data_IF_221908306644
#
_entry.id   IF_221908306644
#
_cell.length_a   1.000
_cell.length_b   1.000
_cell.length_c   1.000
_cell.angle_alpha   90.00
_cell.angle_beta   90.00
_cell.angle_gamma   90.00
#
_symmetry.space_group_name_H-M   'P 1'
#
loop_
_entity.id
_entity.type
_entity.pdbx_description
1 polymer ?
#
# COMPACT_ATOMS: atom_id res chain seq x y z
N UNK A 1 8.47 -8.04 -44.16
CA UNK A 1 7.25 -7.21 -43.56
C UNK A 1 7.88 -7.24 -42.04
N UNK A 2 8.53 -5.87 -41.69
CA UNK A 2 8.57 -5.87 -40.53
C UNK A 2 7.88 -5.67 -39.63
N UNK A 3 7.94 -6.30 -38.52
CA UNK A 3 7.00 -6.39 -37.88
C UNK A 3 7.05 -4.72 -36.86
N UNK A 4 5.67 -4.49 -37.47
CA UNK A 4 5.96 -2.84 -36.71
C UNK A 4 6.15 -3.18 -34.54
N UNK A 5 5.17 -4.00 -34.30
CA UNK A 5 5.38 -4.61 -33.06
C UNK A 5 6.73 -4.52 -32.68
N UNK A 6 7.96 -4.95 -33.17
CA UNK A 6 9.30 -5.19 -33.05
C UNK A 6 10.46 -3.69 -32.78
N UNK A 7 9.12 -2.86 -33.49
CA UNK A 7 10.22 -1.30 -33.81
C UNK A 7 10.31 -0.86 -31.90
N UNK A 8 11.99 -0.57 -31.43
CA UNK A 8 12.11 -0.38 -30.74
C UNK A 8 12.60 1.38 -29.97
N UNK A 9 11.69 1.32 -28.86
CA UNK A 9 11.69 2.88 -28.43
C UNK A 9 12.04 2.86 -27.14
N UNK A 10 12.80 3.54 -26.77
CA UNK A 10 14.19 3.51 -25.66
C UNK A 10 14.35 2.26 -25.06
N UNK A 11 14.97 1.37 -25.93
CA UNK A 11 15.51 0.11 -25.52
C UNK A 11 13.94 -1.10 -25.37
N UNK A 12 12.87 -0.26 -25.72
CA UNK A 12 11.84 -1.54 -25.45
C UNK A 12 10.99 -1.67 -26.81
N UNK A 13 10.42 -2.81 -26.84
CA UNK A 13 9.50 -2.74 -28.04
C UNK A 13 8.13 -2.72 -28.14
N UNK A 14 8.21 -2.18 -28.66
CA UNK A 14 6.53 -1.38 -29.08
C UNK A 14 5.00 -2.46 -28.22
N UNK A 15 5.28 -3.33 -28.34
CA UNK A 15 4.68 -4.52 -27.13
C UNK A 15 4.90 -4.55 -26.25
N UNK A 16 5.93 -4.68 -25.56
CA UNK A 16 6.59 -4.20 -24.08
C UNK A 16 5.62 -2.86 -23.83
N UNK A 17 5.51 -1.70 -24.54
CA UNK A 17 5.32 -0.56 -23.87
C UNK A 17 3.12 -0.82 -24.02
N UNK A 18 3.39 -1.48 -24.86
CA UNK A 18 1.48 -1.72 -25.16
C UNK A 18 1.17 -2.26 -23.79
N UNK A 19 1.73 -3.37 -23.41
CA UNK A 19 1.95 -4.22 -22.28
C UNK A 19 1.47 -3.37 -21.27
N UNK A 20 2.79 -2.40 -20.92
CA UNK A 20 2.61 -1.30 -19.81
C UNK A 20 1.63 -0.67 -19.78
N UNK A 21 1.10 -0.11 -21.10
CA UNK A 21 -0.15 1.15 -20.82
C UNK A 21 -1.29 0.34 -20.71
N UNK A 22 -1.63 -1.01 -20.93
CA UNK A 22 -2.52 -1.75 -20.25
C UNK A 22 -2.98 -2.28 -19.12
N UNK A 23 -1.59 -2.80 -18.63
CA UNK A 23 -1.18 -2.73 -17.47
C UNK A 23 -1.66 -1.82 -16.92
N UNK A 24 -1.07 -0.76 -16.83
CA UNK A 24 -1.65 1.26 -16.16
C UNK A 24 -3.41 1.33 -15.90
N UNK A 25 -3.49 1.39 -17.17
CA UNK A 25 -5.26 0.84 -17.63
C UNK A 25 -5.99 0.22 -16.61
N UNK A 26 -5.67 -0.78 -16.76
CA UNK A 26 -6.26 -1.95 -15.87
C UNK A 26 -6.05 -2.07 -14.46
N UNK A 27 -5.06 -1.54 -13.94
CA UNK A 27 -4.74 -0.85 -12.67
C UNK A 27 -5.83 -0.11 -11.67
N UNK A 28 -5.99 0.87 -13.02
CA UNK A 28 -7.26 1.91 -12.72
C UNK A 28 -8.31 1.42 -12.59
N UNK A 29 -8.58 0.88 -13.20
CA UNK A 29 -10.17 0.10 -12.96
C UNK A 29 -10.42 -1.18 -11.82
N UNK A 30 -8.99 -1.96 -11.94
CA UNK A 30 -9.17 -3.40 -11.24
C UNK A 30 -8.99 -3.04 -9.81
N UNK A 31 -7.88 -2.21 -9.59
CA UNK A 31 -7.95 -1.46 -8.20
C UNK A 31 -8.93 -1.31 -7.08
N UNK A 32 -10.17 -0.60 -7.80
CA UNK A 32 -11.27 -0.65 -6.71
C UNK A 32 -12.03 -1.73 -6.50
N UNK A 33 -12.21 -2.83 -7.56
CA UNK A 33 -12.80 -3.71 -7.69
C UNK A 33 -11.90 -5.44 -6.62
N UNK A 34 -10.50 -5.02 -6.92
CA UNK A 34 -10.19 -6.07 -5.84
C UNK A 34 -9.95 -5.41 -4.38
N UNK A 35 -9.80 -4.12 -4.41
CA UNK A 35 -10.16 -3.81 -3.18
C UNK A 35 -11.64 -4.13 -2.38
N UNK A 36 -12.26 -3.31 -3.65
CA UNK A 36 -13.64 -4.09 -2.46
C UNK A 36 -13.83 -5.33 -1.87
N UNK A 37 -13.40 -6.51 -2.71
CA UNK A 37 -13.33 -8.10 -2.24
C UNK A 37 -12.12 -8.14 -1.19
N UNK A 38 -10.97 -7.65 -1.08
CA UNK A 38 -10.17 -8.01 0.29
C UNK A 38 -10.28 -7.03 1.33
N UNK A 39 -11.20 -5.84 1.05
CA UNK A 39 -12.02 -4.88 2.28
C UNK A 39 -13.18 -5.96 2.22
N UNK A 40 -13.78 -6.83 1.71
CA UNK A 40 -15.26 -7.43 1.95
C UNK A 40 -14.50 -8.82 2.73
N UNK A 41 -13.27 -9.54 2.25
CA UNK A 41 -12.78 -10.37 3.02
C UNK A 41 -12.27 -9.95 4.45
N UNK A 42 -11.52 -9.06 4.74
CA UNK A 42 -11.23 -8.74 5.59
C UNK A 42 -12.11 -8.20 6.59
N UNK A 43 -13.54 -7.46 6.37
CA UNK A 43 -14.59 -7.26 6.87
C UNK A 43 -14.99 -8.99 7.57
N UNK A 44 -14.99 -9.84 6.60
CA UNK A 44 -15.61 -11.06 6.70
C UNK A 44 -14.76 -11.69 8.33
N UNK A 45 -13.77 -11.43 8.33
CA UNK A 45 -12.74 -12.66 9.61
C UNK A 45 -13.07 -11.28 10.22
N UNK A 46 -12.68 -10.08 10.43
CA UNK A 46 -13.80 -9.54 11.65
C UNK A 46 -15.42 -9.74 12.02
N UNK A 47 -15.60 -9.74 10.80
CA UNK A 47 -17.74 -10.10 11.54
C UNK A 47 -18.12 -10.70 12.52
N UNK A 48 -17.21 -11.77 13.12
CA UNK A 48 -17.67 -12.61 14.19
C UNK A 48 -17.15 -11.56 15.74
N UNK A 49 -16.34 -10.59 15.34
CA UNK A 49 -16.37 -9.27 16.34
C UNK A 49 -16.97 -8.33 16.28
N UNK A 50 -17.70 -7.77 15.31
CA UNK A 50 -18.31 -7.02 15.14
C UNK A 50 -20.06 -7.07 14.69
N UNK A 51 -20.43 -6.06 15.06
CA UNK A 51 -21.88 -6.07 14.81
C UNK A 51 -22.20 -5.57 13.17
N UNK A 52 -23.50 -6.00 12.59
CA UNK A 52 -23.08 -5.78 11.08
C UNK A 52 -23.38 -4.41 10.69
N UNK A 53 -24.36 -3.44 11.50
CA UNK A 53 -23.97 -2.27 11.11
C UNK A 53 -22.74 -1.38 11.16
N UNK A 54 -21.69 -2.02 11.71
CA UNK A 54 -20.61 -1.16 11.50
C UNK A 54 -19.43 -1.29 10.28
N UNK A 55 -20.22 -2.30 9.34
CA UNK A 55 -19.70 -2.37 8.44
C UNK A 55 -19.20 -1.31 7.22
N UNK A 56 -20.74 -0.25 7.39
CA UNK A 56 -19.83 1.23 6.52
C UNK A 56 -18.95 1.92 6.95
N UNK A 57 -18.69 1.93 8.43
CA UNK A 57 -17.73 2.70 8.72
C UNK A 57 -16.27 2.04 9.06
N UNK A 58 -16.72 0.52 8.54
CA UNK A 58 -15.41 -0.23 7.94
C UNK A 58 -14.68 0.18 7.09
N UNK A 59 -16.14 0.14 5.89
CA UNK A 59 -15.68 0.33 4.33
C UNK A 59 -15.02 1.91 3.95
N UNK A 60 -16.21 2.84 5.10
CA UNK A 60 -15.39 4.25 4.92
C UNK A 60 -13.74 4.31 5.38
N UNK A 61 -13.22 3.45 6.30
CA UNK A 61 -11.70 3.86 6.96
C UNK A 61 -11.09 3.02 6.08
N UNK A 62 -10.96 1.68 5.33
CA UNK A 62 -9.93 0.73 4.81
C UNK A 62 -10.10 0.71 3.40
N UNK A 63 -11.36 1.04 2.87
CA UNK A 63 -11.46 0.95 1.34
C UNK A 63 -10.36 1.75 0.26
N UNK A 64 -10.76 2.70 0.90
CA UNK A 64 -9.33 3.71 0.25
C UNK A 64 -7.89 3.94 0.37
N UNK A 65 -7.75 3.22 1.57
CA UNK A 65 -6.38 3.48 1.40
C UNK A 65 -5.90 1.69 1.12
N UNK A 66 -6.66 0.77 0.86
CA UNK A 66 -6.28 -0.69 0.75
C UNK A 66 -6.69 -0.40 -0.86
N UNK A 67 -7.10 0.74 -1.62
CA UNK A 67 -7.32 0.71 -3.29
C UNK A 67 -6.13 0.96 -3.79
N UNK A 68 -5.64 2.56 -2.39
CA UNK A 68 -4.32 2.86 -3.11
C UNK A 68 -3.00 2.04 -3.23
N UNK A 69 -3.08 1.21 -1.89
CA UNK A 69 -2.08 0.06 -1.73
C UNK A 69 -2.11 -1.13 -3.35
N UNK A 70 -3.53 -1.21 -3.41
CA UNK A 70 -3.08 -2.40 -4.54
C UNK A 70 -2.88 -1.77 -6.23
N UNK A 71 -3.34 -0.39 -6.17
CA UNK A 71 -2.70 0.83 -6.94
C UNK A 71 -1.10 0.73 -7.82
N UNK A 72 -0.45 0.60 -6.18
CA UNK A 72 0.69 0.74 -6.19
C UNK A 72 1.61 -0.05 -6.44
N UNK A 73 0.68 -1.28 -6.26
CA UNK A 73 1.34 -2.66 -6.23
C UNK A 73 1.40 -2.97 -7.78
N UNK A 74 0.03 -2.77 -8.09
CA UNK A 74 -0.06 -2.83 -9.65
C UNK A 74 1.03 -2.45 -10.72
N UNK A 75 1.33 -0.95 -10.30
CA UNK A 75 1.99 0.20 -11.45
C UNK A 75 3.56 -0.31 -10.86
N UNK A 76 3.81 -0.69 -9.90
CA UNK A 76 5.15 -1.31 -9.80
C UNK A 76 5.49 -2.40 -10.33
N UNK A 77 4.80 -3.48 -10.22
CA UNK A 77 4.82 -4.66 -11.32
C UNK A 77 4.75 -4.18 -12.90
N UNK A 78 4.14 -3.27 -13.54
CA UNK A 78 3.92 -2.44 -14.50
C UNK A 78 5.23 -1.79 -15.11
N UNK A 79 6.07 -1.21 -13.70
CA UNK A 79 7.06 -0.62 -14.07
C UNK A 79 8.33 -1.56 -14.12
N UNK A 80 8.32 -2.40 -13.52
CA UNK A 80 9.40 -3.81 -13.84
C UNK A 80 9.24 -3.98 -14.97
N UNK A 81 8.15 -4.33 -15.62
CA UNK A 81 8.14 -5.04 -17.09
C UNK A 81 8.74 -4.14 -17.82
N UNK A 82 9.37 -2.95 -17.49
CA UNK A 82 10.00 -1.94 -18.85
C UNK A 82 11.56 -2.23 -18.54
N UNK A 83 12.34 -2.41 -19.96
CA UNK A 83 13.50 -2.05 -19.53
C UNK A 83 14.16 -1.23 -20.00
N UNK A 84 15.04 -0.77 -18.67
CA UNK A 84 15.83 0.62 -19.07
C UNK A 84 16.86 0.42 -19.90
N UNK A 85 17.07 1.18 -20.86
CA UNK A 85 18.32 1.55 -22.13
C UNK A 85 19.45 1.82 -21.29
N UNK A 86 20.47 0.87 -21.00
CA UNK A 86 22.30 1.25 -21.03
C UNK A 86 22.34 2.48 -21.15
N UNK A 87 22.10 3.27 -22.21
CA UNK A 87 22.46 4.24 -22.66
C UNK A 87 21.96 5.43 -21.51
N UNK A 88 21.15 4.88 -21.08
CA UNK A 88 20.69 5.90 -19.83
C UNK A 88 21.19 5.98 -18.38
N UNK A 89 22.71 6.10 -18.90
CA UNK A 89 23.62 6.54 -17.44
C UNK A 89 23.25 7.78 -16.79
N UNK A 90 21.55 7.61 -15.84
CA UNK A 90 21.64 8.75 -15.46
C UNK A 90 21.54 8.27 -13.95
N UNK A 91 22.92 8.57 -13.33
CA UNK A 91 23.57 8.74 -11.88
C UNK A 91 22.43 9.72 -11.30
N UNK A 92 22.06 9.29 -9.93
CA UNK A 92 21.63 10.01 -9.17
C UNK A 92 22.09 9.57 -7.92
N UNK A 93 22.93 10.63 -7.06
CA UNK A 93 23.68 10.53 -6.47
C UNK A 93 24.16 8.97 -6.39
N UNK A 94 24.79 8.94 -7.32
CA UNK A 94 25.82 7.85 -7.60
C UNK A 94 25.18 6.34 -7.77
N UNK A 95 23.96 6.42 -8.16
CA UNK A 95 23.02 4.95 -7.63
C UNK A 95 22.29 5.36 -9.24
N UNK A 96 22.38 4.05 -10.19
CA UNK A 96 21.36 4.05 -11.13
C UNK A 96 20.36 4.65 -10.84
N UNK A 97 19.46 5.54 -12.04
CA UNK A 97 18.15 5.83 -12.05
C UNK A 97 17.01 4.86 -11.49
N UNK A 98 17.56 3.36 -12.43
CA UNK A 98 16.40 2.34 -12.07
C UNK A 98 16.55 1.90 -10.81
N UNK A 99 17.64 2.01 -9.86
CA UNK A 99 17.37 1.44 -8.22
C UNK A 99 16.76 2.28 -7.82
N UNK A 100 16.97 3.61 -7.69
CA UNK A 100 16.16 5.24 -7.24
C UNK A 100 14.55 4.90 -7.27
N UNK A 101 14.29 4.81 -8.61
CA UNK A 101 12.97 4.32 -8.93
C UNK A 101 12.29 3.39 -8.43
N UNK A 102 13.05 2.14 -7.96
CA UNK A 102 12.66 1.08 -7.71
C UNK A 102 12.42 0.93 -5.81
N UNK A 103 13.37 1.84 -5.20
CA UNK A 103 13.07 2.49 -3.83
C UNK A 103 12.32 3.11 -3.38
N UNK A 104 11.90 4.43 -4.35
CA UNK A 104 11.22 5.62 -4.47
C UNK A 104 9.56 4.48 -4.27
N UNK A 105 9.40 3.05 -5.42
CA UNK A 105 8.01 3.04 -5.60
C UNK A 105 8.06 1.89 -4.22
N UNK A 106 9.02 1.09 -3.74
CA UNK A 106 8.94 0.29 -2.48
C UNK A 106 8.53 1.21 -1.19
N UNK A 107 9.09 2.80 -1.30
CA UNK A 107 8.89 3.38 -0.23
C UNK A 107 7.49 3.90 0.08
N UNK A 108 6.65 3.96 -1.32
CA UNK A 108 5.29 4.54 -1.72
C UNK A 108 4.40 3.25 -0.98
N UNK A 109 5.13 1.68 -1.69
CA UNK A 109 4.12 0.84 -0.92
C UNK A 109 3.91 0.72 0.39
N UNK A 110 5.15 0.95 1.00
CA UNK A 110 5.61 0.66 2.46
C UNK A 110 4.42 2.06 3.19
N UNK A 111 4.18 2.90 2.96
CA UNK A 111 3.64 4.29 2.71
C UNK A 111 2.24 4.09 2.91
N UNK A 112 2.08 3.54 1.63
CA UNK A 112 0.65 3.17 1.63
C UNK A 112 -0.36 1.76 2.73
N UNK A 113 0.95 0.89 3.07
CA UNK A 113 0.48 -0.56 4.10
C UNK A 113 0.53 0.41 5.29
N UNK A 114 1.51 1.17 5.69
CA UNK A 114 1.38 1.37 7.04
C UNK A 114 0.08 2.82 7.37
N UNK A 115 -0.37 3.69 6.21
CA UNK A 115 -1.92 4.19 6.41
C UNK A 115 -3.21 3.06 6.66
N UNK A 116 -2.84 2.15 5.83
CA UNK A 116 -4.09 1.13 5.56
C UNK A 116 -3.73 0.47 7.07
N UNK A 117 -2.65 -0.01 8.03
CA UNK A 117 -2.79 -0.25 9.26
C UNK A 117 -3.70 0.27 9.87
N UNK A 118 -3.29 1.84 9.72
CA UNK A 118 -3.28 3.00 10.59
C UNK A 118 -5.08 3.08 10.99
N UNK A 119 -5.25 2.82 9.27
CA UNK A 119 -7.00 2.69 9.87
C UNK A 119 -7.42 1.48 10.53
N UNK A 120 -7.02 0.66 10.37
CA UNK A 120 -7.28 -0.70 10.69
C UNK A 120 -7.31 -0.63 12.26
N UNK A 121 -6.48 0.03 12.77
CA UNK A 121 -6.55 0.77 14.41
C UNK A 121 -7.53 0.97 14.48
N UNK A 122 -7.35 2.25 13.86
CA UNK A 122 -8.96 3.16 13.84
C UNK A 122 -9.99 2.67 14.28
N UNK A 123 -10.41 1.70 13.10
CA UNK A 123 -11.15 1.19 13.18
C UNK A 123 -11.67 -0.09 14.13
N UNK A 124 -10.59 -0.75 14.57
CA UNK A 124 -10.88 -1.52 15.92
C UNK A 124 -11.10 -0.92 17.27
N UNK A 125 -10.55 0.15 17.04
CA UNK A 125 -10.47 1.00 18.33
C UNK A 125 -11.46 1.53 18.66
N UNK A 126 -12.71 2.26 17.42
CA UNK A 126 -13.68 2.17 17.05
C UNK A 126 -14.87 1.62 17.85
N UNK A 127 -14.65 -0.11 17.83
CA UNK A 127 -15.36 -1.28 17.97
C UNK A 127 -15.20 -0.95 19.73
N UNK A 128 -14.12 -0.84 19.88
CA UNK A 128 -13.25 -1.33 21.49
C UNK A 128 -14.79 -0.25 22.00
N UNK A 129 -14.88 0.91 21.65
CA UNK A 129 -14.80 2.06 22.47
C UNK A 129 -16.35 1.88 22.42
N UNK A 130 -17.06 1.54 21.13
CA UNK A 130 -18.73 1.59 21.25
C UNK A 130 -19.26 -0.02 22.07
N UNK A 131 -18.26 -0.65 22.02
CA UNK A 131 -18.36 -1.44 23.26
C UNK A 131 -18.13 -1.46 24.51
N UNK A 132 -17.17 -0.46 25.00
CA UNK A 132 -17.21 -0.07 26.04
C UNK A 132 -18.07 1.29 26.72
N UNK A 133 -18.67 1.80 25.88
CA UNK A 133 -19.84 2.34 26.40
C UNK A 133 -21.06 1.67 26.53
N UNK A 134 -21.23 0.39 26.30
CA UNK A 134 -22.11 -0.41 26.99
C UNK A 134 -22.04 -1.17 28.25
N UNK A 135 -20.37 -1.09 28.80
CA UNK A 135 -19.90 -1.08 29.94
C UNK A 135 -20.13 -0.17 31.03
N UNK A 136 -20.30 -0.20 32.30
CA UNK A 136 -20.45 0.74 32.97
C UNK A 136 -18.89 1.13 33.70
N UNK A 137 -18.11 0.76 33.38
CA UNK A 137 -16.53 0.58 33.28
C UNK A 137 -16.04 2.13 32.97
N UNK A 138 -15.60 3.15 33.44
CA UNK A 138 -14.72 4.23 33.58
C UNK A 138 -13.55 3.93 33.09
N UNK A 139 -12.55 3.22 33.56
CA UNK A 139 -11.57 2.77 33.02
C UNK A 139 -11.19 2.81 31.50
N UNK A 140 -12.29 1.66 30.79
CA UNK A 140 -12.12 1.48 29.83
C UNK A 140 -11.83 2.36 28.40
N UNK A 141 -13.00 3.64 28.40
CA UNK A 141 -13.03 4.73 28.38
C UNK A 141 -12.09 5.59 27.78
N UNK A 142 -10.30 5.52 29.01
CA UNK A 142 -9.47 6.19 29.17
C UNK A 142 -8.66 5.07 28.54
N UNK A 143 -8.62 3.51 28.19
CA UNK A 143 -8.05 2.92 27.91
C UNK A 143 -7.68 2.51 26.84
N UNK A 144 -8.58 2.31 25.59
CA UNK A 144 -9.35 2.13 24.59
C UNK A 144 -8.06 3.08 23.62
N UNK A 145 -8.89 4.89 24.00
CA UNK A 145 -7.84 5.38 22.99
C UNK A 145 -6.26 5.56 23.31
N UNK A 146 -5.36 5.26 24.89
CA UNK A 146 -4.33 5.40 25.21
C UNK A 146 -3.34 4.07 24.17
N UNK A 147 -3.92 2.77 24.35
CA UNK A 147 -3.98 1.61 23.71
C UNK A 147 -3.95 1.84 21.54
N UNK A 148 -5.03 2.84 21.14
CA UNK A 148 -4.92 3.19 20.14
C UNK A 148 -3.54 3.92 19.67
N UNK A 149 -3.31 4.80 20.69
CA UNK A 149 -2.50 6.01 20.21
C UNK A 149 -0.66 5.14 20.30
N UNK A 150 -0.73 4.18 21.50
CA UNK A 150 0.64 3.48 21.72
C UNK A 150 0.46 2.37 20.08
N UNK A 151 -0.09 2.11 19.63
CA UNK A 151 -0.47 0.92 18.39
C UNK A 151 0.08 1.94 17.17
N UNK A 152 -0.71 3.51 17.00
CA UNK A 152 0.31 3.69 15.87
C UNK A 152 0.89 4.32 16.24
N UNK A 153 2.01 4.83 17.27
CA UNK A 153 3.46 5.06 17.58
C UNK A 153 4.36 3.52 16.80
N UNK A 154 4.27 2.97 17.37
CA UNK A 154 4.53 1.68 17.34
C UNK A 154 4.56 1.29 15.65
N UNK A 155 3.44 1.78 14.85
CA UNK A 155 3.62 1.08 13.45
C UNK A 155 4.19 2.36 13.08
N UNK A 156 4.05 3.46 13.08
CA UNK A 156 4.73 4.92 12.77
C UNK A 156 6.04 4.49 12.49
N UNK A 157 6.46 4.45 13.95
CA UNK A 157 8.10 4.37 14.40
C UNK A 157 8.80 3.21 13.84
N UNK A 158 7.76 1.66 13.78
CA UNK A 158 8.56 0.68 12.50
C UNK A 158 8.34 1.14 11.13
N UNK A 159 7.75 1.17 10.55
CA UNK A 159 7.52 1.90 8.80
C UNK A 159 8.65 2.93 8.95
N UNK A 160 8.97 4.04 9.75
CA UNK A 160 9.94 4.90 9.89
C UNK A 160 11.48 4.17 9.52
N UNK A 161 11.71 3.37 10.65
CA UNK A 161 12.85 2.19 10.62
C UNK A 161 12.96 1.71 8.97
N UNK A 162 11.71 0.86 8.88
CA UNK A 162 12.23 0.27 7.80
C UNK A 162 12.05 1.41 5.81
N UNK A 163 11.38 2.34 6.40
CA UNK A 163 11.78 3.61 5.16
C UNK A 163 13.31 4.20 5.29
N UNK A 164 13.88 4.32 6.43
CA UNK A 164 15.23 4.76 6.42
C UNK A 164 16.08 3.94 6.10
N UNK A 165 15.91 2.42 6.10
CA UNK A 165 16.62 1.40 5.70
C UNK A 165 16.75 0.79 4.12
N UNK A 166 15.33 1.28 3.89
CA UNK A 166 15.66 1.09 2.08
C UNK A 166 16.06 2.14 1.63
N UNK A 167 15.65 3.57 2.00
CA UNK A 167 16.31 4.71 1.00
C UNK A 167 18.23 4.73 1.81
N UNK A 168 18.27 4.55 2.81
CA UNK A 168 19.59 4.55 3.27
C UNK A 168 20.43 3.94 2.99
N UNK A 169 19.79 2.43 2.49
CA UNK A 169 20.97 1.05 2.21
C UNK A 169 21.26 0.59 3.32
N UNK A 170 20.62 1.27 4.85
CA UNK A 170 21.61 0.43 5.55
C UNK A 170 20.80 -1.33 6.30
N UNK A 171 21.60 -1.97 6.52
CA UNK A 171 21.26 -3.05 7.10
C UNK A 171 20.93 -3.32 8.37
N UNK A 172 19.53 -2.90 8.43
CA UNK A 172 19.43 -3.09 9.85
C UNK A 172 19.27 -3.93 10.65
N UNK A 173 19.50 -5.43 10.01
CA UNK A 173 19.72 -6.65 10.44
C UNK A 173 21.03 -6.95 10.94
N UNK A 174 21.86 -6.16 11.21
CA UNK A 174 23.45 -6.50 11.79
C UNK A 174 23.28 -6.54 13.33
#
# INVERSE_FOLDING_TARGET
>A
MTNILNMEILGNSLQRIGIFLVIILFAFVFSSYLSKIFSSFIFRLLRKYTPEHYGEKFYALVLQPLQYLVLVMIIRTAIESLTYPPSWKIEFWNMPLQVVLDELLWSIVLLSLTWLLLRLIDYIAFILHERAAVTDSKSDDQLVPFIKDALKIFIVVNALFVLLGVVLDLDLTS
#
